data_IF_209621237297
#
_entry.id   IF_209621237297
#
_cell.length_a   1.000
_cell.length_b   1.000
_cell.length_c   1.000
_cell.angle_alpha   90.00
_cell.angle_beta   90.00
_cell.angle_gamma   90.00
#
_symmetry.space_group_name_H-M   'P 1'
#
loop_
_entity.id
_entity.type
_entity.pdbx_description
1 polymer ?
#
# COMPACT_ATOMS: atom_id res chain seq x y z
N UNK A 1 5.87 0.35 -9.90
CA UNK A 1 5.99 0.90 -8.86
C UNK A 1 7.10 0.88 -7.70
N UNK A 2 6.86 -0.27 -6.88
CA UNK A 2 7.34 -1.12 -5.68
C UNK A 2 9.34 -1.29 -5.74
N UNK A 3 9.85 -1.93 -7.11
CA UNK A 3 10.96 -2.15 -7.91
C UNK A 3 11.67 -1.09 -8.24
N UNK A 4 11.19 0.45 -8.35
CA UNK A 4 12.12 1.40 -8.74
C UNK A 4 13.09 1.48 -7.70
N UNK A 5 14.02 1.87 -7.98
CA UNK A 5 15.00 2.54 -7.50
C UNK A 5 15.19 3.45 -5.65
N UNK A 6 14.87 3.45 -4.96
CA UNK A 6 15.05 3.84 -4.02
C UNK A 6 13.11 3.79 -3.15
N UNK A 7 12.76 3.27 -4.15
CA UNK A 7 10.80 3.45 -3.57
C UNK A 7 10.99 2.45 -2.16
N UNK A 8 11.10 1.30 -2.27
CA UNK A 8 11.09 0.69 -1.01
C UNK A 8 11.83 1.40 0.67
N UNK A 9 12.61 1.90 -0.17
CA UNK A 9 13.76 3.26 0.98
C UNK A 9 12.80 4.32 1.41
N UNK A 10 12.16 5.06 0.27
CA UNK A 10 11.12 6.08 0.63
C UNK A 10 9.94 5.74 1.52
N UNK A 11 9.09 4.60 1.45
CA UNK A 11 8.19 4.12 1.70
C UNK A 11 8.84 3.24 2.91
N UNK A 12 9.84 2.87 3.24
CA UNK A 12 9.69 1.80 4.54
C UNK A 12 10.21 2.69 5.64
N UNK A 13 11.34 3.71 5.38
CA UNK A 13 12.36 4.15 5.82
C UNK A 13 11.97 6.00 6.52
N UNK A 14 10.69 5.88 6.50
CA UNK A 14 9.96 6.99 7.23
C UNK A 14 9.63 8.32 6.11
N UNK A 15 10.59 7.93 4.78
CA UNK A 15 10.58 9.11 4.23
C UNK A 15 8.99 9.57 3.76
N UNK A 16 8.15 8.61 3.12
CA UNK A 16 6.58 8.24 3.04
C UNK A 16 5.92 9.13 4.21
N UNK A 17 5.94 8.27 5.64
CA UNK A 17 5.32 8.93 6.70
C UNK A 17 5.58 10.47 7.30
N UNK A 18 6.88 10.53 6.70
CA UNK A 18 7.06 12.22 6.93
C UNK A 18 6.35 13.45 6.22
N UNK A 19 6.17 12.50 4.68
CA UNK A 19 5.24 13.43 3.62
C UNK A 19 3.92 13.66 3.94
N UNK A 20 3.37 11.81 4.44
CA UNK A 20 1.95 12.23 5.18
C UNK A 20 1.52 11.41 6.14
N UNK A 21 1.38 12.48 7.44
CA UNK A 21 2.14 12.02 8.54
C UNK A 21 0.71 11.07 9.19
N UNK A 22 -0.60 11.46 8.71
CA UNK A 22 -1.51 10.35 8.59
C UNK A 22 -2.18 8.76 8.09
N UNK A 23 -0.97 8.78 7.28
CA UNK A 23 -0.75 7.30 6.56
C UNK A 23 -0.30 6.06 7.61
N UNK A 24 -1.61 4.75 7.76
CA UNK A 24 -1.57 4.05 7.92
C UNK A 24 0.00 3.24 8.28
N UNK A 25 -0.58 1.84 7.83
CA UNK A 25 0.62 0.55 7.76
C UNK A 25 0.57 0.51 6.46
N UNK A 26 1.81 0.43 6.26
CA UNK A 26 1.92 0.01 4.72
C UNK A 26 1.64 -1.51 4.44
N UNK A 27 0.99 -1.53 3.21
CA UNK A 27 0.26 -3.43 3.09
C UNK A 27 1.10 -3.23 1.72
N UNK A 28 2.15 -4.54 1.89
CA UNK A 28 2.64 -4.88 0.70
C UNK A 28 2.03 -6.46 -0.03
N UNK A 29 0.99 -6.53 -0.97
CA UNK A 29 0.38 -7.41 -1.41
C UNK A 29 1.30 -8.62 -2.30
N UNK A 30 1.56 -9.38 -1.92
CA UNK A 30 2.34 -10.24 -1.80
C UNK A 30 1.70 -11.54 -3.60
N UNK A 31 2.72 -11.50 -4.19
CA UNK A 31 2.80 -12.66 -5.88
C UNK A 31 1.60 -11.93 -6.52
N UNK A 32 1.53 -10.29 -6.02
CA UNK A 32 0.54 -9.80 -7.06
C UNK A 32 1.86 -8.49 -8.26
N UNK A 33 1.68 -8.39 -9.26
CA UNK A 33 1.96 -7.50 -10.15
C UNK A 33 1.61 -5.67 -9.48
N UNK A 34 1.67 -5.51 -10.77
CA UNK A 34 0.95 -4.06 -11.19
C UNK A 34 -0.31 -3.71 -11.03
N UNK A 35 -1.31 -4.73 -11.45
CA UNK A 35 -2.89 -4.50 -11.40
C UNK A 35 -3.43 -5.10 -10.23
N UNK A 36 -3.10 -4.92 -8.84
CA UNK A 36 -3.34 -5.69 -7.82
C UNK A 36 -4.90 -5.56 -7.58
N UNK A 37 -5.84 -4.65 -8.18
CA UNK A 37 -7.38 -4.26 -7.81
C UNK A 37 -7.98 -5.35 -9.06
N UNK A 38 -7.12 -6.19 -10.20
CA UNK A 38 -8.17 -6.93 -10.72
C UNK A 38 -7.03 -8.36 -10.58
N UNK A 39 -5.77 -8.72 -10.38
CA UNK A 39 -5.18 -9.49 -9.80
C UNK A 39 -5.49 -10.08 -8.16
N UNK A 40 -6.06 -9.42 -7.25
CA UNK A 40 -6.52 -9.75 -6.41
C UNK A 40 -7.69 -8.56 -5.84
N UNK A 41 -8.29 -9.29 -6.66
CA UNK A 41 -9.82 -8.00 -6.17
C UNK A 41 -10.22 -8.10 -5.17
N UNK A 42 -10.82 -9.45 -4.86
CA UNK A 42 -11.25 -9.85 -3.09
C UNK A 42 -10.51 -9.46 -1.74
N UNK A 43 -9.12 -9.70 -1.79
CA UNK A 43 -8.41 -8.89 -1.03
C UNK A 43 -8.10 -7.48 -1.14
N UNK A 44 -8.14 -6.86 -1.99
CA UNK A 44 -8.08 -5.57 -2.31
C UNK A 44 -9.32 -4.80 -1.98
N UNK A 45 -10.67 -5.29 -2.36
CA UNK A 45 -11.92 -4.58 -2.06
C UNK A 45 -12.01 -4.97 -0.43
N UNK A 46 -11.66 -5.81 0.25
CA UNK A 46 -11.42 -5.83 1.81
C UNK A 46 -10.39 -5.19 2.76
N UNK A 47 -9.06 -4.61 2.05
CA UNK A 47 -8.88 -4.04 2.25
C UNK A 47 -9.46 -2.26 2.36
N UNK A 48 -9.97 -1.82 1.20
CA UNK A 48 -10.81 -0.55 0.84
C UNK A 48 -11.57 -0.07 1.99
N UNK A 49 -12.96 -2.02 2.16
CA UNK A 49 -13.78 -1.53 3.26
C UNK A 49 -13.42 -1.41 4.58
N UNK A 50 -11.82 -2.31 4.76
CA UNK A 50 -11.54 -2.28 6.57
C UNK A 50 -11.05 -0.44 6.67
N UNK A 51 -10.35 0.04 6.30
CA UNK A 51 -9.73 1.64 5.60
C UNK A 51 -11.04 2.26 5.95
N UNK A 52 -11.94 2.10 4.90
CA UNK A 52 -12.97 3.28 5.08
C UNK A 52 -14.24 3.15 6.20
N UNK A 53 -14.55 2.10 6.77
CA UNK A 53 -15.60 1.78 7.58
C UNK A 53 -14.64 2.31 9.28
N UNK A 54 -13.66 2.56 9.30
CA UNK A 54 -12.99 2.95 10.34
C UNK A 54 -13.22 4.44 10.92
N UNK A 55 -13.48 5.40 9.66
CA UNK A 55 -13.85 6.68 9.38
C UNK A 55 -15.39 6.70 10.27
#
# INVERSE_FOLDING_TARGET
MYHFPGAKEYIHKGGFKKDVPLLQDIVVIQGAGHFINQEKALEISEHIHQFISKI
#
